data_IF_769138668808
#
_entry.id   IF_769138668808
#
_cell.length_a   1.000
_cell.length_b   1.000
_cell.length_c   1.000
_cell.angle_alpha   90.00
_cell.angle_beta   90.00
_cell.angle_gamma   90.00
#
_symmetry.space_group_name_H-M   'P 1'
#
loop_
_entity.id
_entity.type
_entity.pdbx_description
1 polymer ?
#
# COMPACT_ATOMS: atom_id res chain seq x y z
N UNK A 1 18.63 20.70 -8.59
CA UNK A 1 18.08 20.38 -7.14
C UNK A 1 18.13 18.72 -7.25
N UNK A 2 19.20 18.07 -6.78
CA UNK A 2 18.92 16.64 -6.32
C UNK A 2 18.05 15.60 -5.36
N UNK A 3 17.97 14.56 -5.89
CA UNK A 3 16.72 13.88 -5.44
C UNK A 3 17.29 13.08 -3.84
N UNK A 4 18.67 14.01 -3.43
CA UNK A 4 19.05 13.88 -2.04
C UNK A 4 18.89 15.05 -1.16
N UNK A 5 18.80 16.03 -1.44
CA UNK A 5 18.03 17.50 -0.82
C UNK A 5 16.65 16.96 -0.81
N UNK A 6 15.85 16.97 -1.43
CA UNK A 6 14.37 16.33 -1.03
C UNK A 6 14.30 15.05 -0.23
N UNK A 7 14.99 14.61 -0.09
CA UNK A 7 15.00 12.66 1.27
C UNK A 7 15.53 13.33 2.21
N UNK A 8 16.54 14.52 2.24
CA UNK A 8 16.79 14.55 3.70
C UNK A 8 15.61 14.93 4.55
N UNK A 9 14.32 15.33 4.54
CA UNK A 9 13.14 16.07 4.99
C UNK A 9 12.14 14.59 5.40
N UNK A 10 12.28 13.67 4.98
CA UNK A 10 11.56 12.36 4.33
C UNK A 10 11.86 12.11 6.00
N UNK A 11 11.02 11.57 6.32
CA UNK A 11 11.08 10.63 7.96
C UNK A 11 10.74 8.97 7.32
N UNK A 12 11.91 8.00 7.06
CA UNK A 12 11.68 6.85 6.44
C UNK A 12 10.62 5.87 6.91
N UNK A 13 9.76 5.01 6.08
CA UNK A 13 9.21 4.39 6.52
C UNK A 13 9.32 3.17 7.36
N UNK A 14 8.79 3.04 8.19
CA UNK A 14 8.89 2.23 9.27
C UNK A 14 7.58 1.22 9.50
N UNK A 15 6.30 1.46 8.34
CA UNK A 15 5.25 0.82 8.97
C UNK A 15 4.00 1.50 9.04
N UNK A 16 4.22 3.02 9.85
CA UNK A 16 3.59 3.62 10.41
C UNK A 16 3.47 4.93 9.16
N UNK A 17 2.43 5.36 9.14
CA UNK A 17 1.77 6.76 8.27
C UNK A 17 1.95 6.84 7.32
N UNK A 18 1.77 5.35 6.45
CA UNK A 18 2.03 5.29 5.24
C UNK A 18 1.02 6.00 4.30
N UNK A 19 -0.04 6.96 4.74
CA UNK A 19 -0.58 7.99 3.43
C UNK A 19 0.00 9.21 3.52
N UNK A 20 1.06 9.65 4.70
CA UNK A 20 1.91 10.64 4.39
C UNK A 20 3.40 10.44 3.91
N UNK A 21 3.99 9.22 3.66
CA UNK A 21 4.95 8.23 3.31
C UNK A 21 4.91 8.39 2.09
N UNK A 22 4.08 7.86 1.44
CA UNK A 22 3.16 7.54 0.30
C UNK A 22 3.14 8.81 -0.78
N UNK A 23 2.40 9.78 0.18
CA UNK A 23 2.30 11.35 -0.30
C UNK A 23 3.50 12.23 -1.06
N UNK A 24 4.44 11.73 0.42
CA UNK A 24 5.77 12.64 0.27
C UNK A 24 6.99 11.88 -0.47
N UNK A 25 6.67 10.70 -1.10
CA UNK A 25 7.61 9.50 -2.11
C UNK A 25 6.98 9.99 -3.60
N UNK A 26 5.84 10.33 -3.75
CA UNK A 26 5.04 10.39 -4.89
C UNK A 26 5.51 12.28 -5.45
N UNK A 27 5.42 12.57 -4.64
CA UNK A 27 5.65 14.59 -4.49
C UNK A 27 7.46 14.95 -5.06
N UNK A 28 8.21 13.40 -4.11
CA UNK A 28 9.57 13.54 -5.07
C UNK A 28 9.35 13.22 -5.86
N UNK A 29 9.16 11.84 -6.85
CA UNK A 29 8.93 11.75 -7.40
C UNK A 29 8.66 12.60 -8.97
N UNK A 30 7.68 12.85 -8.48
CA UNK A 30 6.94 14.37 -9.52
C UNK A 30 7.65 15.11 -9.95
N UNK A 31 8.39 15.89 -9.09
CA UNK A 31 9.46 16.86 -8.80
C UNK A 31 10.57 16.60 -9.56
N UNK A 32 11.11 15.21 -9.95
CA UNK A 32 11.93 14.86 -10.74
C UNK A 32 11.45 14.31 -12.06
N UNK A 33 10.29 14.59 -12.50
CA UNK A 33 9.71 14.11 -13.58
C UNK A 33 9.54 11.89 -13.82
N UNK A 34 9.50 11.63 -12.61
CA UNK A 34 9.82 10.20 -12.70
C UNK A 34 8.52 9.60 -12.44
N UNK A 35 7.47 10.21 -11.71
CA UNK A 35 6.02 9.71 -11.39
C UNK A 35 5.28 8.83 -12.86
N UNK A 36 5.55 8.97 -13.87
CA UNK A 36 5.19 8.26 -14.75
C UNK A 36 5.62 6.89 -14.68
N UNK A 37 6.58 6.54 -14.25
CA UNK A 37 7.24 5.52 -14.08
C UNK A 37 6.29 4.55 -13.37
N UNK A 38 5.52 4.95 -12.63
CA UNK A 38 4.74 4.27 -11.67
C UNK A 38 3.57 3.61 -12.19
N UNK A 39 3.31 4.36 -13.26
CA UNK A 39 1.75 4.17 -14.22
C UNK A 39 1.99 3.94 -15.50
N UNK A 40 3.21 3.76 -15.73
CA UNK A 40 3.52 3.52 -17.49
C UNK A 40 4.72 2.28 -17.63
N UNK A 41 4.08 1.39 -18.20
CA UNK A 41 4.46 0.02 -18.49
C UNK A 41 5.50 0.34 -19.44
N UNK A 42 6.38 -0.88 -19.06
CA UNK A 42 7.60 -0.63 -19.83
C UNK A 42 7.16 -0.63 -21.37
N UNK A 43 8.28 -0.04 -22.32
CA UNK A 43 7.39 0.13 -23.52
C UNK A 43 7.61 -1.38 -24.33
N UNK A 44 7.22 -1.47 -25.60
CA UNK A 44 6.95 -3.13 -25.89
C UNK A 44 7.71 -2.86 -27.70
N UNK A 45 8.36 -3.77 -27.86
CA UNK A 45 9.16 -3.40 -29.17
C UNK A 45 8.11 -3.66 -30.55
N UNK A 46 8.66 -2.80 -31.18
CA UNK A 46 7.86 -2.67 -32.43
C UNK A 46 7.66 -3.80 -32.98
N UNK A 47 6.54 -4.98 -33.66
CA UNK A 47 6.56 -6.11 -34.70
C UNK A 47 7.30 -6.01 -35.73
N UNK A 48 7.60 -7.15 -36.27
CA UNK A 48 8.41 -6.99 -37.61
C UNK A 48 8.09 -6.28 -38.71
N UNK A 49 6.32 -6.61 -38.36
CA UNK A 49 5.78 -6.63 -40.16
C UNK A 49 5.86 -4.82 -40.36
N UNK A 50 6.38 -4.09 -39.56
CA UNK A 50 5.38 -2.56 -39.71
C UNK A 50 6.63 -1.88 -40.94
N UNK A 51 6.12 -0.83 -41.57
CA UNK A 51 6.23 0.00 -42.18
C UNK A 51 7.40 0.91 -41.54
N UNK A 52 8.68 1.55 -41.98
CA UNK A 52 9.43 2.18 -40.79
C UNK A 52 9.49 1.80 -39.87
N UNK A 53 9.96 0.32 -40.19
CA UNK A 53 10.62 -0.73 -38.88
C UNK A 53 11.62 0.07 -38.23
N UNK A 54 12.94 0.10 -38.98
CA UNK A 54 14.26 0.64 -38.70
C UNK A 54 14.14 2.23 -37.84
N UNK A 55 13.35 2.94 -38.29
CA UNK A 55 12.48 4.62 -37.61
C UNK A 55 12.43 4.22 -36.61
N UNK A 56 11.27 3.30 -36.51
CA UNK A 56 10.32 2.39 -35.05
C UNK A 56 10.92 2.35 -34.21
N UNK A 57 11.91 1.44 -34.53
CA UNK A 57 13.04 0.52 -33.65
C UNK A 57 13.85 1.47 -32.88
N UNK A 58 14.45 2.71 -33.50
CA UNK A 58 15.30 3.70 -33.07
C UNK A 58 14.38 4.35 -32.28
N UNK A 59 13.25 4.93 -32.27
CA UNK A 59 12.61 5.28 -31.45
C UNK A 59 12.17 4.65 -30.64
N UNK A 60 12.17 3.41 -30.51
CA UNK A 60 11.40 2.50 -29.56
C UNK A 60 12.85 1.91 -28.43
N UNK A 61 14.08 2.06 -29.20
CA UNK A 61 15.08 2.00 -28.35
C UNK A 61 15.43 3.14 -26.93
N UNK A 62 15.40 4.51 -27.86
CA UNK A 62 15.56 5.19 -26.82
C UNK A 62 14.74 5.52 -25.97
N UNK A 63 13.40 5.61 -26.21
CA UNK A 63 12.23 5.28 -25.53
C UNK A 63 12.25 4.02 -23.77
N UNK A 64 12.97 3.05 -24.42
CA UNK A 64 13.57 1.69 -23.59
C UNK A 64 14.31 2.26 -23.09
N UNK A 65 15.67 2.68 -23.09
CA UNK A 65 16.46 3.22 -22.46
C UNK A 65 16.03 4.66 -21.44
N UNK A 66 15.33 5.36 -21.82
CA UNK A 66 14.99 6.44 -20.99
C UNK A 66 13.99 6.00 -20.19
N UNK A 67 13.42 5.12 -20.15
CA UNK A 67 12.14 4.29 -19.44
C UNK A 67 13.03 3.26 -18.12
N UNK A 68 14.29 2.93 -18.94
CA UNK A 68 14.82 1.89 -18.16
C UNK A 68 15.49 2.79 -16.79
N UNK A 69 16.57 3.79 -17.26
CA UNK A 69 17.06 4.42 -16.40
C UNK A 69 16.55 5.51 -15.56
N UNK A 70 14.86 6.01 -15.85
CA UNK A 70 14.08 6.77 -14.81
C UNK A 70 13.47 5.60 -14.14
N UNK A 71 13.35 4.47 -14.04
CA UNK A 71 12.62 3.10 -13.79
C UNK A 71 13.84 2.82 -12.69
N UNK A 72 14.88 3.05 -12.92
CA UNK A 72 16.09 2.39 -12.09
C UNK A 72 16.29 3.65 -10.69
N UNK A 73 15.86 4.83 -11.47
CA UNK A 73 16.15 6.19 -10.42
C UNK A 73 14.88 6.13 -10.09
N UNK A 74 13.66 6.29 -9.86
CA UNK A 74 12.22 6.11 -9.00
C UNK A 74 12.77 4.69 -7.88
N UNK A 75 12.94 3.49 -8.79
CA UNK A 75 13.19 2.32 -7.49
C UNK A 75 14.18 2.59 -6.31
N UNK A 76 14.97 2.90 -6.42
CA UNK A 76 16.52 4.08 -5.85
C UNK A 76 15.70 4.87 -5.06
N UNK A 77 15.01 5.97 -5.31
CA UNK A 77 14.28 7.02 -4.25
C UNK A 77 12.98 6.00 -3.20
N UNK A 78 12.10 5.12 -3.74
CA UNK A 78 11.71 4.70 -3.30
C UNK A 78 12.16 3.59 -1.95
N UNK A 79 13.58 3.04 -2.85
CA UNK A 79 14.23 1.56 -1.73
C UNK A 79 14.86 2.65 -0.28
N UNK A 80 15.75 4.03 -0.58
CA UNK A 80 15.76 5.06 0.52
C UNK A 80 14.98 5.76 0.96
N UNK A 81 13.61 5.56 1.06
CA UNK A 81 12.54 6.05 1.59
C UNK A 81 12.17 5.24 2.91
N UNK A 82 12.39 3.91 2.72
CA UNK A 82 12.60 2.62 3.61
C UNK A 82 13.08 2.78 4.75
N UNK A 83 12.68 2.46 5.95
CA UNK A 83 13.99 2.20 7.01
C UNK A 83 14.31 0.68 6.47
N UNK A 84 15.79 0.72 6.93
CA UNK A 84 16.75 -0.22 6.72
C UNK A 84 16.16 -2.03 7.34
N UNK A 85 15.07 -1.21 8.74
CA UNK A 85 14.67 -2.67 9.66
C UNK A 85 13.58 -3.39 8.59
N UNK A 86 12.94 -2.46 7.59
CA UNK A 86 11.95 -3.13 6.94
C UNK A 86 12.01 -3.49 5.41
N UNK A 87 13.41 -2.67 5.14
CA UNK A 87 13.96 -2.79 3.69
C UNK A 87 13.62 -4.30 3.12
N UNK A 88 14.11 -5.43 3.88
CA UNK A 88 14.22 -6.61 3.36
C UNK A 88 13.03 -7.52 3.67
N UNK A 89 12.04 -6.50 4.00
CA UNK A 89 10.53 -7.38 3.49
C UNK A 89 9.97 -7.43 2.32
N UNK A 90 10.84 -6.56 1.35
CA UNK A 90 10.11 -6.19 -0.01
C UNK A 90 10.96 -6.72 -1.11
N UNK A 91 10.63 -8.19 -1.86
CA UNK A 91 11.20 -8.77 -2.70
C UNK A 91 11.56 -8.12 -3.87
N UNK A 92 13.00 -7.45 -4.10
CA UNK A 92 13.45 -6.18 -5.16
C UNK A 92 14.77 -6.79 -6.19
N UNK A 93 14.28 -7.79 -6.19
CA UNK A 93 15.00 -8.22 -7.04
C UNK A 93 15.20 -7.38 -8.56
N UNK A 94 16.37 -7.55 -9.05
CA UNK A 94 16.88 -6.98 -10.67
C UNK A 94 15.88 -6.36 -11.81
N UNK A 95 14.76 -7.04 -11.83
CA UNK A 95 13.73 -7.50 -12.51
C UNK A 95 12.49 -6.46 -12.07
N UNK A 96 12.26 -6.35 -10.56
CA UNK A 96 11.09 -5.39 -10.04
C UNK A 96 11.08 -4.35 -10.29
N UNK A 97 10.07 -3.35 -10.92
CA UNK A 97 10.36 -2.29 -11.37
C UNK A 97 10.29 -1.15 -10.27
N UNK A 98 9.93 -0.17 -10.45
CA UNK A 98 9.32 1.08 -9.48
C UNK A 98 7.76 0.74 -9.19
N UNK A 99 7.17 0.60 -10.60
CA UNK A 99 5.93 0.47 -10.00
C UNK A 99 5.46 -1.16 -9.23
N UNK A 100 6.21 -1.85 -9.75
CA UNK A 100 5.99 -3.02 -8.79
C UNK A 100 6.64 -2.80 -7.31
N UNK A 101 7.73 -2.75 -6.99
CA UNK A 101 7.72 -2.62 -5.81
C UNK A 101 7.15 -1.21 -5.04
N UNK A 102 6.70 -0.42 -5.55
CA UNK A 102 5.56 0.62 -4.98
C UNK A 102 4.23 -0.20 -4.49
N UNK A 103 3.62 -0.92 -5.42
CA UNK A 103 2.61 -1.78 -5.38
C UNK A 103 2.68 -3.27 -3.70
N UNK A 104 3.89 -3.31 -4.10
CA UNK A 104 4.23 -4.72 -3.51
C UNK A 104 3.92 -4.20 -1.71
N UNK A 105 5.06 -2.79 -1.37
CA UNK A 105 4.82 -1.75 0.12
C UNK A 105 3.30 -1.74 0.15
N UNK A 106 2.42 -0.96 -0.59
CA UNK A 106 0.66 -0.69 -0.51
C UNK A 106 0.32 -2.19 -0.28
N UNK A 107 0.53 -3.20 -0.54
CA UNK A 107 -0.26 -4.46 -0.66
C UNK A 107 0.40 -5.08 0.84
N UNK A 108 1.32 -4.47 1.32
CA UNK A 108 2.27 -5.51 2.83
C UNK A 108 1.37 -4.02 3.99
N UNK A 109 1.59 -3.27 3.53
CA UNK A 109 1.23 -2.00 4.35
C UNK A 109 -0.89 -2.42 4.85
N UNK A 110 -1.44 -3.13 3.46
CA UNK A 110 -2.46 -3.29 3.64
C UNK A 110 -2.67 -3.91 4.25
N UNK A 111 -2.15 -5.63 4.19
CA UNK A 111 -2.12 -6.50 4.74
C UNK A 111 -1.86 -6.34 6.50
N UNK A 112 -0.78 -5.76 6.82
CA UNK A 112 -0.35 -5.69 8.08
C UNK A 112 -1.69 -5.02 8.61
N UNK A 113 -1.76 -3.62 8.13
CA UNK A 113 -3.22 -2.38 8.77
C UNK A 113 -4.47 -3.94 8.71
N UNK A 114 -4.65 -4.46 7.98
CA UNK A 114 -5.74 -5.29 8.32
C UNK A 114 -5.93 -6.33 9.18
N UNK A 115 -4.83 -7.30 9.52
CA UNK A 115 -4.72 -8.42 10.50
C UNK A 115 -4.61 -7.19 11.46
N UNK A 116 -3.71 -6.08 11.88
CA UNK A 116 -4.01 -5.44 13.16
C UNK A 116 -5.64 -4.84 13.24
N UNK A 117 -6.38 -4.22 12.60
CA UNK A 117 -7.65 -4.11 12.48
C UNK A 117 -8.48 -5.12 12.95
N UNK A 118 -8.16 -6.35 12.46
CA UNK A 118 -8.72 -7.64 12.83
C UNK A 118 -8.61 -8.16 14.70
N UNK A 119 -6.86 -8.09 14.68
CA UNK A 119 -6.37 -8.54 16.10
C UNK A 119 -7.51 -7.67 16.70
N UNK A 120 -7.31 -6.13 16.66
CA UNK A 120 -7.94 -5.49 17.68
C UNK A 120 -9.57 -5.40 18.12
N UNK A 121 -10.20 -5.77 16.24
CA UNK A 121 -11.51 -5.78 16.63
C UNK A 121 -12.17 -6.71 17.68
N UNK A 122 -10.73 -8.22 17.49
CA UNK A 122 -11.56 -9.81 17.87
C UNK A 122 -11.08 -9.89 19.56
N UNK A 123 -10.12 -8.82 19.71
CA UNK A 123 -9.34 -8.69 21.19
C UNK A 123 -10.28 -7.39 22.08
N UNK A 124 -10.99 -6.76 21.75
CA UNK A 124 -11.34 -5.54 22.11
C UNK A 124 -12.57 -6.19 23.04
N UNK A 125 -12.90 -5.80 24.02
CA UNK A 125 -13.46 -5.95 25.09
C UNK A 125 -14.26 -5.00 25.84
N UNK A 126 -15.10 -4.76 26.44
CA UNK A 126 -15.97 -3.91 27.28
C UNK A 126 -15.16 -3.85 28.64
N UNK A 127 -14.61 -2.53 29.22
CA UNK A 127 -14.17 -2.32 30.06
C UNK A 127 -14.99 -2.19 31.68
N UNK A 128 -16.20 -2.22 31.35
CA UNK A 128 -17.06 -1.45 32.19
C UNK A 128 -17.37 -0.50 33.04
N UNK A 129 -16.66 0.24 32.43
CA UNK A 129 -16.96 1.87 33.24
C UNK A 129 -16.80 2.76 31.83
N UNK A 130 -16.22 3.12 30.73
CA UNK A 130 -16.00 3.84 29.83
C UNK A 130 -17.41 3.99 28.99
N UNK A 131 -18.79 3.32 29.14
CA UNK A 131 -19.87 3.41 29.14
C UNK A 131 -20.02 2.49 27.58
N UNK A 132 -21.13 1.79 27.57
CA UNK A 132 -21.61 1.09 26.49
C UNK A 132 -21.48 1.61 24.93
N UNK A 133 -22.18 2.67 24.89
CA UNK A 133 -22.77 3.68 24.03
C UNK A 133 -20.62 3.88 23.08
N UNK A 134 -19.45 4.62 24.05
CA UNK A 134 -18.15 4.53 23.79
C UNK A 134 -17.54 3.44 23.03
N UNK A 135 -18.09 1.74 24.08
CA UNK A 135 -17.81 0.49 23.25
C UNK A 135 -18.29 0.29 21.85
N UNK A 136 -19.61 0.68 21.93
CA UNK A 136 -20.30 0.15 20.70
C UNK A 136 -19.91 1.25 19.16
N UNK A 137 -19.36 2.47 19.73
CA UNK A 137 -18.73 2.93 18.94
C UNK A 137 -17.05 3.07 18.04
N UNK A 138 -16.74 2.38 19.32
CA UNK A 138 -15.08 1.90 18.88
C UNK A 138 -15.30 0.60 18.03
N UNK A 139 -15.75 -0.64 18.63
CA UNK A 139 -16.46 -1.39 17.47
C UNK A 139 -16.09 -0.94 15.82
N UNK A 140 -17.83 0.23 15.97
CA UNK A 140 -18.14 0.30 14.59
C UNK A 140 -17.05 1.19 14.03
N UNK A 141 -16.13 2.21 14.19
CA UNK A 141 -14.95 2.57 13.76
C UNK A 141 -13.93 1.87 13.52
N UNK A 142 -13.82 0.23 14.13
CA UNK A 142 -12.93 -0.52 13.72
C UNK A 142 -13.51 -0.71 12.46
N UNK A 143 -14.83 -1.48 12.71
CA UNK A 143 -15.96 -2.46 11.47
C UNK A 143 -15.67 -1.42 10.07
N UNK A 144 -15.95 -0.20 10.16
CA UNK A 144 -15.76 1.09 9.10
C UNK A 144 -14.04 0.70 8.63
N UNK A 145 -13.20 0.87 9.30
CA UNK A 145 -12.12 0.93 8.66
C UNK A 145 -11.87 -0.20 7.76
N UNK A 146 -11.79 -1.32 8.62
CA UNK A 146 -11.95 -2.82 8.00
C UNK A 146 -12.81 -2.75 6.76
N UNK A 147 -14.22 -2.27 6.25
CA UNK A 147 -14.90 -2.83 5.33
C UNK A 147 -14.43 -1.28 4.20
N UNK A 148 -13.69 -0.60 4.89
CA UNK A 148 -13.18 0.91 3.49
C UNK A 148 -12.02 -0.28 2.80
N UNK A 149 -11.04 -1.08 3.74
CA UNK A 149 -10.11 -1.64 3.10
C UNK A 149 -10.40 -3.01 2.33
N UNK A 150 -11.82 -3.22 2.51
CA UNK A 150 -12.55 -4.26 1.98
C UNK A 150 -13.50 -4.00 0.34
N UNK A 151 -13.54 -2.90 0.19
CA UNK A 151 -14.49 -2.12 -1.11
C UNK A 151 -14.25 -3.35 -2.20
N UNK A 152 -13.86 -4.61 -2.46
CA UNK A 152 -14.29 -5.89 -3.16
C UNK A 152 -14.13 -7.08 -2.39
N UNK A 153 -15.07 -6.69 -1.29
CA UNK A 153 -15.11 -7.83 -0.59
C UNK A 153 -16.45 -8.36 -0.26
N UNK A 154 -17.12 -9.53 -0.78
CA UNK A 154 -18.61 -9.74 -0.66
C UNK A 154 -19.40 -9.49 0.53
N UNK A 155 -20.54 -9.00 0.38
CA UNK A 155 -21.49 -8.47 1.38
C UNK A 155 -21.48 -9.57 2.27
N UNK A 156 -21.72 -10.83 2.38
CA UNK A 156 -22.11 -11.63 2.94
C UNK A 156 -21.15 -12.07 3.86
N UNK A 157 -19.99 -11.63 3.74
CA UNK A 157 -18.79 -11.92 4.68
C UNK A 157 -18.44 -10.94 5.62
N UNK A 158 -19.43 -9.73 5.34
CA UNK A 158 -19.44 -8.32 6.63
C UNK A 158 -20.71 -9.34 7.53
N UNK A 159 -21.80 -9.38 6.78
CA UNK A 159 -22.86 -9.41 7.54
C UNK A 159 -22.40 -10.55 8.42
N UNK A 160 -21.67 -11.91 8.32
CA UNK A 160 -21.14 -12.96 8.82
C UNK A 160 -20.70 -12.66 10.22
N UNK A 161 -19.63 -11.75 9.58
CA UNK A 161 -18.61 -11.04 11.14
C UNK A 161 -19.03 -9.94 11.61
N UNK A 162 -20.14 -8.77 11.63
CA UNK A 162 -21.63 -7.93 12.32
C UNK A 162 -22.20 -8.92 13.17
N UNK A 163 -22.78 -10.38 12.81
CA UNK A 163 -23.74 -11.59 13.44
C UNK A 163 -22.55 -11.71 14.20
N UNK A 164 -21.67 -12.21 14.19
CA UNK A 164 -20.63 -13.33 14.97
C UNK A 164 -20.77 -11.91 16.14
N UNK A 165 -20.35 -10.80 16.16
CA UNK A 165 -19.75 -10.01 17.16
C UNK A 165 -20.78 -9.16 18.02
N UNK A 166 -22.03 -8.98 17.21
CA UNK A 166 -23.31 -8.85 17.84
C UNK A 166 -23.95 -10.03 18.99
N UNK A 167 -23.53 -11.44 18.05
CA UNK A 167 -23.81 -12.69 19.37
C UNK A 167 -22.79 -12.21 19.92
N UNK A 168 -21.68 -12.76 20.58
CA UNK A 168 -20.72 -12.54 21.01
C UNK A 168 -20.22 -10.95 22.59
N UNK A 169 -21.25 -9.82 22.19
CA UNK A 169 -21.51 -8.92 22.61
C UNK A 169 -22.82 -9.73 23.57
N UNK A 170 -23.25 -10.13 23.34
CA UNK A 170 -25.13 -10.23 24.23
C UNK A 170 -24.99 -11.36 24.76
N UNK A 171 -23.77 -12.51 24.55
CA UNK A 171 -23.23 -13.56 25.41
C UNK A 171 -22.57 -13.15 26.58
N UNK A 172 -21.68 -12.23 26.37
CA UNK A 172 -20.91 -12.00 27.28
C UNK A 172 -21.72 -11.27 28.45
N UNK A 173 -23.33 -9.90 27.92
CA UNK A 173 -24.02 -9.54 29.05
C UNK A 173 -24.83 -10.56 29.68
N UNK A 174 -24.99 -11.99 28.96
CA UNK A 174 -26.00 -12.94 29.86
C UNK A 174 -24.99 -13.79 30.24
N UNK A 175 -24.02 -13.52 30.40
CA UNK A 175 -22.65 -14.75 31.56
C UNK A 175 -22.36 -15.79 30.88
N UNK A 176 -22.82 -16.14 29.93
CA UNK A 176 -22.97 -17.48 29.14
C UNK A 176 -21.98 -18.00 28.84
N UNK A 177 -20.27 -17.68 28.49
CA UNK A 177 -19.16 -17.94 28.29
C UNK A 177 -17.97 -17.27 29.48
N UNK A 178 -17.75 -18.50 30.48
CA UNK A 178 -16.55 -18.64 30.71
C UNK A 178 -15.21 -19.03 30.04
#
# INVERSE_FOLDING_TARGET
MTAESHMKNIKPFNGIDFPLWKEKVQDILKSLELDYVLHKDKPFSPSSDIEEFDEKMHGYQFKLEKWEKDNKFAKRIIKRSISEGIKGEFDDNEDTTASELFFLIELEHKRVSTRFLFTRLTTLRYDGYSGIVKHIRSMYDIAYELRSKFHNANYESLTHLFFYLYTSSTLAEEGIMT
#
